data_IF_882780940350
#
_entry.id   IF_882780940350
#
_cell.length_a   1.000
_cell.length_b   1.000
_cell.length_c   1.000
_cell.angle_alpha   90.00
_cell.angle_beta   90.00
_cell.angle_gamma   90.00
#
_symmetry.space_group_name_H-M   'P 1'
#
loop_
_entity.id
_entity.type
_entity.pdbx_description
1 polymer ?
#
# COMPACT_ATOMS: atom_id res chain seq x y z
N UNK A 1 10.30 51.06 -53.69
CA UNK A 1 9.35 49.86 -54.17
C UNK A 1 9.96 48.74 -53.64
N UNK A 2 9.23 47.69 -53.55
CA UNK A 2 9.98 46.46 -53.22
C UNK A 2 10.26 45.63 -52.14
N UNK A 3 9.56 45.09 -51.33
CA UNK A 3 10.26 44.09 -50.46
C UNK A 3 9.03 43.49 -49.66
N UNK A 4 7.92 42.89 -50.35
CA UNK A 4 7.18 41.62 -49.27
C UNK A 4 6.47 40.48 -50.35
N UNK A 5 7.11 39.45 -50.19
CA UNK A 5 6.82 38.37 -50.69
C UNK A 5 7.64 37.27 -50.12
N UNK A 6 8.03 36.77 -48.48
CA UNK A 6 8.41 35.83 -47.94
C UNK A 6 7.96 35.10 -46.90
N UNK A 7 6.63 35.22 -46.66
CA UNK A 7 5.51 34.69 -45.34
C UNK A 7 4.43 33.57 -45.30
N UNK A 8 4.07 33.09 -46.61
CA UNK A 8 2.95 32.11 -46.58
C UNK A 8 3.43 30.61 -47.05
N UNK A 9 4.42 30.24 -47.42
CA UNK A 9 4.74 28.93 -47.52
C UNK A 9 5.07 27.92 -46.15
N UNK A 10 5.11 28.44 -45.55
CA UNK A 10 5.50 28.03 -43.47
C UNK A 10 3.77 27.36 -43.24
N UNK A 11 3.08 27.54 -43.28
CA UNK A 11 1.77 27.29 -42.94
C UNK A 11 1.06 26.41 -43.65
N UNK A 12 0.81 25.30 -44.93
CA UNK A 12 0.36 24.71 -45.18
C UNK A 12 1.36 23.27 -44.91
N UNK A 13 2.70 23.46 -44.84
CA UNK A 13 3.61 22.04 -44.47
C UNK A 13 3.20 21.54 -43.21
N UNK A 14 2.64 22.15 -41.95
CA UNK A 14 2.50 22.19 -40.49
C UNK A 14 1.14 21.48 -40.49
N UNK A 15 -0.29 22.23 -41.12
CA UNK A 15 -1.13 21.33 -41.05
C UNK A 15 -1.48 19.91 -42.14
N UNK A 16 -0.55 20.08 -42.69
CA UNK A 16 -0.88 17.90 -43.55
C UNK A 16 0.26 16.99 -42.64
N UNK A 17 1.28 17.51 -41.90
CA UNK A 17 2.09 16.86 -40.83
C UNK A 17 0.96 16.43 -39.64
N UNK A 18 0.10 17.42 -38.95
CA UNK A 18 -0.71 17.21 -38.10
C UNK A 18 -2.09 16.25 -38.49
N UNK A 19 -2.30 16.80 -39.83
CA UNK A 19 -3.56 15.60 -40.11
C UNK A 19 -2.95 13.96 -40.25
N UNK A 20 -1.73 13.90 -40.90
CA UNK A 20 -1.51 12.83 -41.21
C UNK A 20 -0.74 11.94 -39.62
N UNK A 21 -0.51 12.50 -38.52
CA UNK A 21 -0.26 12.10 -37.15
C UNK A 21 -1.54 11.50 -36.85
N UNK A 22 -2.51 12.42 -36.60
CA UNK A 22 -4.05 12.22 -36.38
C UNK A 22 -5.03 10.96 -36.77
N UNK A 23 -4.39 10.59 -38.17
CA UNK A 23 -4.57 9.75 -38.49
C UNK A 23 -4.49 8.36 -38.56
N UNK A 24 -2.51 8.30 -38.05
CA UNK A 24 -1.98 6.89 -37.60
C UNK A 24 -2.41 6.73 -36.07
N UNK A 25 -2.78 8.23 -35.38
CA UNK A 25 -3.22 7.85 -34.01
C UNK A 25 -4.91 7.31 -33.71
N UNK A 26 -5.61 7.82 -34.56
CA UNK A 26 -6.51 6.91 -34.67
C UNK A 26 -6.77 5.46 -35.22
N UNK A 27 -5.42 5.06 -36.06
CA UNK A 27 -5.33 3.44 -36.29
C UNK A 27 -4.71 2.39 -35.25
N UNK A 28 -3.73 3.49 -34.57
CA UNK A 28 -3.57 2.84 -33.08
C UNK A 28 -4.36 2.40 -32.19
N UNK A 29 -4.79 3.79 -32.07
CA UNK A 29 -6.57 3.16 -31.21
C UNK A 29 -7.54 1.99 -31.35
N UNK A 30 -8.01 2.31 -32.83
CA UNK A 30 -8.51 0.92 -33.22
C UNK A 30 -7.76 -0.21 -32.81
N UNK A 31 -6.76 -0.59 -33.43
CA UNK A 31 -5.96 -2.00 -33.25
C UNK A 31 -5.80 -2.04 -32.00
N UNK A 32 -5.71 -1.22 -31.07
CA UNK A 32 -5.26 -1.31 -29.19
C UNK A 32 -6.87 -1.59 -29.06
N UNK A 33 -7.95 -1.33 -29.30
CA UNK A 33 -9.24 -1.24 -29.35
C UNK A 33 -9.75 -2.92 -29.13
N UNK A 34 -9.23 -3.21 -30.55
CA UNK A 34 -9.60 -4.19 -31.63
C UNK A 34 -9.18 -5.72 -30.71
N UNK A 35 -7.25 -5.45 -30.41
CA UNK A 35 -6.79 -6.18 -29.28
C UNK A 35 -7.59 -6.55 -28.16
N UNK A 36 -7.37 -5.13 -27.58
CA UNK A 36 -8.34 -5.32 -26.08
C UNK A 36 -9.42 -6.01 -25.93
N UNK A 37 -10.30 -6.21 -27.15
CA UNK A 37 -11.59 -6.18 -27.00
C UNK A 37 -11.35 -8.45 -27.49
N UNK A 38 -10.14 -8.75 -27.51
CA UNK A 38 -10.03 -10.36 -28.15
C UNK A 38 -9.85 -10.97 -26.32
N UNK A 39 -9.43 -10.61 -25.03
CA UNK A 39 -9.78 -11.01 -23.86
C UNK A 39 -11.62 -11.24 -23.47
N UNK A 40 -11.89 -10.39 -24.14
CA UNK A 40 -13.29 -11.42 -23.74
C UNK A 40 -13.92 -12.70 -24.15
N UNK A 41 -12.43 -13.13 -24.39
CA UNK A 41 -12.96 -14.58 -25.07
C UNK A 41 -12.08 -15.75 -24.25
N UNK A 42 -12.08 -15.54 -22.90
CA UNK A 42 -11.55 -16.72 -22.05
C UNK A 42 -12.98 -16.80 -21.57
N UNK A 43 -13.84 -17.64 -21.36
CA UNK A 43 -14.73 -18.72 -20.56
C UNK A 43 -14.21 -18.91 -19.45
N UNK A 44 -14.20 -18.06 -18.17
CA UNK A 44 -13.61 -18.19 -17.13
C UNK A 44 -12.96 -17.07 -16.11
N UNK A 45 -12.33 -16.27 -16.91
CA UNK A 45 -10.88 -15.73 -16.63
C UNK A 45 -11.39 -14.12 -15.72
N UNK A 46 -13.24 -13.88 -15.98
CA UNK A 46 -13.71 -13.23 -15.64
C UNK A 46 -13.84 -13.42 -13.85
N UNK A 47 -14.56 -14.45 -13.98
CA UNK A 47 -14.92 -14.63 -12.70
C UNK A 47 -13.78 -14.97 -11.82
N UNK A 48 -12.56 -15.31 -11.98
CA UNK A 48 -11.84 -15.08 -10.97
C UNK A 48 -11.34 -13.55 -10.20
N UNK A 49 -11.41 -12.79 -11.02
CA UNK A 49 -10.89 -11.21 -11.62
C UNK A 49 -12.04 -10.79 -10.48
N UNK A 50 -12.91 -10.85 -10.78
CA UNK A 50 -14.47 -10.28 -9.61
C UNK A 50 -14.32 -10.98 -8.39
N UNK A 51 -14.20 -12.01 -8.25
CA UNK A 51 -14.21 -12.70 -6.92
C UNK A 51 -13.11 -12.00 -6.33
N UNK A 52 -11.74 -12.65 -6.71
CA UNK A 52 -10.39 -11.49 -6.24
C UNK A 52 -10.64 -9.94 -5.84
N UNK A 53 -11.55 -9.09 -6.56
CA UNK A 53 -11.82 -7.98 -5.95
C UNK A 53 -12.83 -7.78 -5.60
N UNK A 54 -13.85 -8.92 -5.07
CA UNK A 54 -14.62 -8.89 -3.99
C UNK A 54 -14.75 -9.28 -2.67
N UNK A 55 -12.85 -9.90 -2.77
CA UNK A 55 -12.50 -10.72 -0.92
C UNK A 55 -11.83 -8.96 -0.75
N UNK A 56 -10.44 -8.65 -1.81
CA UNK A 56 -9.84 -8.36 -1.67
C UNK A 56 -9.93 -6.48 -1.24
N UNK A 57 -11.05 -6.27 -1.93
CA UNK A 57 -11.90 -5.01 -1.43
C UNK A 57 -12.18 -4.60 0.35
N UNK A 58 -13.01 -5.53 0.75
CA UNK A 58 -13.35 -5.40 1.71
C UNK A 58 -12.55 -5.36 3.04
N UNK A 59 -11.72 -6.39 2.52
CA UNK A 59 -10.27 -6.87 3.38
C UNK A 59 -9.88 -5.47 3.30
N UNK A 60 -9.31 -4.93 2.69
CA UNK A 60 -8.20 -3.31 2.99
C UNK A 60 -9.22 -2.78 3.25
N UNK A 61 -10.04 -2.29 3.26
CA UNK A 61 -10.94 -1.34 3.43
C UNK A 61 -11.07 -1.12 5.48
N UNK A 62 -11.55 -3.08 5.74
CA UNK A 62 -11.27 -3.38 7.11
C UNK A 62 -10.11 -3.57 7.88
N UNK A 63 -9.06 -3.63 6.94
CA UNK A 63 -7.78 -3.57 8.10
C UNK A 63 -7.29 -1.82 7.49
N UNK A 64 -7.99 -0.97 6.92
CA UNK A 64 -7.99 0.49 7.16
C UNK A 64 -8.32 1.36 8.11
N UNK A 65 -9.66 0.42 8.65
CA UNK A 65 -10.36 0.51 9.58
C UNK A 65 -9.71 0.77 10.80
N UNK A 66 -9.13 -0.81 11.50
CA UNK A 66 -8.53 -1.51 11.93
C UNK A 66 -6.58 -0.70 12.23
N UNK A 67 -6.31 -0.29 11.25
CA UNK A 67 -5.34 0.60 11.67
C UNK A 67 -5.47 2.04 12.01
N UNK A 68 -6.40 2.84 11.96
CA UNK A 68 -6.64 3.92 12.29
C UNK A 68 -7.25 4.23 13.59
N UNK A 69 -8.37 3.05 13.77
CA UNK A 69 -8.63 3.33 15.34
C UNK A 69 -7.37 2.65 16.40
N UNK A 70 -6.82 1.86 15.58
CA UNK A 70 -5.49 1.35 16.47
C UNK A 70 -4.34 2.54 16.37
N UNK A 71 -4.04 3.39 15.35
CA UNK A 71 -3.41 4.41 15.13
C UNK A 71 -3.49 5.36 16.43
N UNK A 72 -5.23 5.62 16.44
CA UNK A 72 -5.31 6.34 17.67
C UNK A 72 -5.71 5.90 19.00
N UNK A 73 -5.49 4.72 19.50
CA UNK A 73 -5.36 4.31 20.66
C UNK A 73 -3.80 4.44 20.99
N UNK A 74 -3.21 3.85 20.00
CA UNK A 74 -1.31 4.04 20.26
C UNK A 74 -1.38 5.07 20.75
N UNK A 75 -1.94 6.63 20.33
CA UNK A 75 -1.54 7.79 20.17
C UNK A 75 -1.97 8.47 21.13
N UNK A 76 -3.22 7.51 21.86
CA UNK A 76 -3.91 7.83 23.67
C UNK A 76 -2.77 7.29 24.50
N UNK A 77 -2.32 5.80 24.38
CA UNK A 77 -1.71 5.40 25.06
C UNK A 77 -0.28 5.88 25.43
N UNK A 78 0.32 6.69 24.32
CA UNK A 78 1.42 7.01 24.48
C UNK A 78 1.54 8.32 24.84
N UNK A 79 0.21 8.95 25.16
CA UNK A 79 0.53 10.39 25.83
C UNK A 79 -0.50 10.74 26.29
N UNK A 80 -1.38 9.65 26.91
CA UNK A 80 -2.70 10.71 27.76
C UNK A 80 -3.54 11.28 27.02
N UNK A 81 -3.10 11.76 25.85
CA UNK A 81 -4.41 12.96 25.10
C UNK A 81 -4.73 12.28 23.90
N UNK A 82 -6.43 12.05 24.04
CA UNK A 82 -7.07 11.70 23.12
C UNK A 82 -7.13 12.47 21.62
N UNK A 83 -6.87 13.74 21.50
CA UNK A 83 -6.42 14.73 20.92
C UNK A 83 -5.49 14.15 20.07
N UNK A 84 -3.94 13.97 20.41
CA UNK A 84 -2.75 13.49 19.57
C UNK A 84 -3.24 12.36 18.85
N UNK A 85 -3.99 11.03 19.48
CA UNK A 85 -4.42 9.91 18.98
C UNK A 85 -5.13 9.79 17.66
N UNK A 86 -5.66 11.00 17.84
CA UNK A 86 -7.17 11.47 16.86
C UNK A 86 -6.44 12.25 15.67
N UNK A 87 -5.48 13.17 15.92
CA UNK A 87 -4.36 13.65 14.84
C UNK A 87 -3.68 12.67 13.98
N UNK A 88 -3.22 11.51 15.01
CA UNK A 88 -2.17 10.64 14.36
C UNK A 88 -3.10 9.45 13.63
N UNK A 89 -4.54 9.53 13.78
CA UNK A 89 -5.28 9.08 13.15
C UNK A 89 -5.62 9.77 11.64
N UNK A 90 -5.82 10.56 11.69
CA UNK A 90 -6.55 11.61 11.02
C UNK A 90 -5.25 12.05 10.31
N UNK A 91 -4.03 12.59 10.23
CA UNK A 91 -2.95 11.94 9.60
C UNK A 91 -3.01 11.07 8.64
N UNK A 92 -3.13 10.21 9.06
CA UNK A 92 -3.07 8.56 8.89
C UNK A 92 -4.03 8.26 7.61
N UNK A 93 -5.16 8.66 8.04
CA UNK A 93 -6.22 8.70 6.47
C UNK A 93 -6.02 9.64 5.92
N UNK A 94 -5.51 10.90 6.21
CA UNK A 94 -5.27 12.00 4.97
C UNK A 94 -4.34 11.64 4.14
N UNK A 95 -3.21 10.52 4.35
CA UNK A 95 -1.87 10.51 3.83
C UNK A 95 -2.27 10.15 2.56
N UNK A 96 -3.17 9.04 1.88
CA UNK A 96 -3.37 8.15 0.67
C UNK A 96 -3.98 9.77 -0.61
N UNK A 97 -4.40 10.59 0.63
CA UNK A 97 -5.68 11.92 -0.68
C UNK A 97 -3.91 12.27 -0.93
N UNK A 98 -3.04 12.77 0.16
CA UNK A 98 -1.96 14.01 -0.12
C UNK A 98 -1.16 12.81 -1.09
N UNK A 99 -0.89 12.04 -1.30
CA UNK A 99 0.26 11.42 -2.26
C UNK A 99 -0.62 11.74 -3.74
N UNK A 100 -1.86 11.23 -3.59
CA UNK A 100 -2.83 11.66 -4.98
C UNK A 100 -2.89 12.83 -5.38
N UNK A 101 -3.04 14.37 -4.46
CA UNK A 101 -2.48 15.63 -5.28
C UNK A 101 -0.89 15.92 -5.57
N UNK A 102 -0.06 15.44 -4.56
CA UNK A 102 1.40 15.11 -4.97
C UNK A 102 1.70 14.68 -6.29
N UNK A 103 0.87 13.38 -7.01
CA UNK A 103 1.44 12.77 -8.14
C UNK A 103 1.03 13.51 -9.21
N UNK A 104 -0.16 14.32 -9.17
CA UNK A 104 -0.79 14.83 -9.77
C UNK A 104 -2.02 14.25 -10.73
N UNK A 105 -2.41 14.80 -12.00
CA UNK A 105 -3.58 14.53 -12.81
C UNK A 105 -2.84 12.95 -13.39
N UNK A 106 -1.72 12.79 -14.05
CA UNK A 106 -0.78 11.84 -14.04
C UNK A 106 -1.02 10.11 -13.58
N UNK A 107 -1.35 10.75 -12.11
CA UNK A 107 -1.68 9.32 -10.84
C UNK A 107 -2.88 8.70 -11.02
N UNK A 108 -3.95 9.57 -11.50
CA UNK A 108 -5.44 9.76 -11.06
C UNK A 108 -5.81 9.48 -12.58
N UNK A 109 -4.98 9.29 -13.52
CA UNK A 109 -5.64 8.72 -14.56
C UNK A 109 -5.17 7.29 -15.01
N UNK A 110 -3.80 6.91 -14.93
CA UNK A 110 -2.85 5.93 -14.48
C UNK A 110 -3.29 4.43 -13.61
N UNK A 111 -4.05 5.09 -12.43
CA UNK A 111 -4.69 4.34 -11.47
C UNK A 111 -3.70 4.25 -10.32
N UNK A 112 -2.23 5.13 -10.77
CA UNK A 112 -1.30 4.91 -9.77
C UNK A 112 -1.91 4.93 -8.47
N UNK A 113 -2.61 5.56 -7.92
CA UNK A 113 -3.47 6.05 -6.81
C UNK A 113 -3.73 4.60 -6.06
N UNK A 114 -4.40 4.33 -7.08
CA UNK A 114 -4.86 2.92 -6.74
C UNK A 114 -3.72 1.63 -5.87
N UNK A 115 -2.56 1.72 -5.96
CA UNK A 115 -1.22 1.26 -5.51
C UNK A 115 -0.54 1.71 -4.68
N UNK A 116 -0.39 2.89 -4.60
CA UNK A 116 0.29 3.77 -3.57
C UNK A 116 -1.31 3.67 -2.20
N UNK A 117 -1.82 3.47 -2.38
CA UNK A 117 -3.05 3.58 -1.19
C UNK A 117 -3.15 2.55 -0.82
N UNK A 118 -2.50 1.49 -0.93
CA UNK A 118 -2.24 -0.16 -0.91
C UNK A 118 -3.99 -0.78 -1.27
N UNK A 119 -4.78 0.14 -1.84
CA UNK A 119 -6.14 -0.69 -2.06
C UNK A 119 -5.59 -1.33 -3.72
N UNK A 120 -5.24 -1.82 -4.28
CA UNK A 120 -4.62 -2.61 -5.35
C UNK A 120 -3.69 -3.87 -5.03
N UNK A 121 -3.57 -4.12 -3.31
CA UNK A 121 -2.32 -4.76 -2.75
C UNK A 121 -2.76 -4.90 -1.56
N UNK A 122 -3.86 -5.73 -1.52
CA UNK A 122 -4.72 -6.03 -0.07
C UNK A 122 -3.63 -6.12 0.85
N UNK A 123 -2.18 -7.14 0.85
CA UNK A 123 -1.04 -7.01 2.04
C UNK A 123 -0.51 -5.92 2.89
N UNK A 124 -0.75 -4.50 1.82
CA UNK A 124 -0.03 -3.48 2.45
C UNK A 124 -1.00 -2.74 3.59
N UNK A 125 -2.05 -2.90 3.46
CA UNK A 125 -3.13 -2.33 4.03
C UNK A 125 -3.21 -3.38 5.44
N UNK A 126 -3.11 -4.94 5.07
CA UNK A 126 -3.02 -5.71 6.18
C UNK A 126 -1.66 -5.53 7.26
N UNK A 127 -0.54 -5.33 6.67
CA UNK A 127 0.50 -5.05 7.46
C UNK A 127 0.41 -3.98 8.18
N UNK A 128 0.10 -2.87 7.89
CA UNK A 128 -0.06 -1.62 8.68
C UNK A 128 -0.94 -1.87 9.33
N UNK A 129 -1.74 -2.32 9.86
CA UNK A 129 -3.19 -2.74 10.43
C UNK A 129 -2.40 -3.38 11.72
N UNK A 130 -2.00 -4.99 11.34
CA UNK A 130 -1.20 -5.66 11.98
C UNK A 130 0.00 -5.29 12.96
N UNK A 131 0.86 -3.77 12.30
CA UNK A 131 1.91 -3.02 13.07
C UNK A 131 1.25 -2.39 13.99
N UNK A 132 0.36 -1.45 13.60
CA UNK A 132 -0.19 -0.06 14.31
C UNK A 132 -1.58 -1.01 15.50
N UNK A 133 -1.71 -2.36 15.59
CA UNK A 133 -2.60 -2.56 16.53
C UNK A 133 -1.51 -3.46 17.84
N UNK A 134 -0.28 -4.14 17.07
CA UNK A 134 0.98 -4.56 18.11
C UNK A 134 1.47 -3.57 18.81
N UNK A 135 1.24 -2.01 17.95
CA UNK A 135 1.61 -1.17 18.28
C UNK A 135 1.20 -0.47 19.94
N UNK A 136 -0.17 -0.33 19.45
CA UNK A 136 -1.37 0.11 20.79
C UNK A 136 -1.12 -1.22 21.26
N UNK A 137 -0.70 -2.43 21.64
CA UNK A 137 -0.82 -3.29 22.66
C UNK A 137 0.45 -3.40 23.53
N UNK A 138 1.69 -2.66 22.88
CA UNK A 138 2.84 -2.62 23.53
C UNK A 138 2.67 -1.34 24.51
N UNK A 139 1.91 -0.21 23.37
CA UNK A 139 1.92 1.06 24.30
C UNK A 139 0.70 0.94 25.29
N UNK A 140 -0.21 -0.02 25.80
CA UNK A 140 -1.45 -0.06 26.40
C UNK A 140 -1.07 0.06 28.34
N UNK A 141 -1.57 1.25 28.93
CA UNK A 141 -1.53 1.10 29.95
C UNK A 141 -1.81 -0.34 30.83
N UNK A 142 -0.95 -0.42 31.92
CA UNK A 142 -1.10 -2.03 32.42
C UNK A 142 -1.59 -3.68 31.26
N UNK A 143 -0.56 -2.81 30.31
CA UNK A 143 -0.07 -4.21 29.44
C UNK A 143 0.30 -5.64 30.46
N UNK A 144 -0.42 -6.97 29.90
CA UNK A 144 0.08 -7.98 30.44
C UNK A 144 0.95 -8.78 29.35
N UNK A 145 1.73 -9.51 29.92
CA UNK A 145 2.68 -10.80 29.13
C UNK A 145 1.49 -11.46 28.00
N UNK A 146 0.79 -11.83 28.05
CA UNK A 146 0.01 -11.92 26.95
C UNK A 146 -0.36 -10.87 25.63
N UNK A 147 -0.14 -9.89 26.51
CA UNK A 147 -0.72 -8.76 24.95
C UNK A 147 0.54 -8.34 24.26
N UNK A 148 1.45 -8.50 25.57
CA UNK A 148 3.05 -8.68 24.74
C UNK A 148 3.49 -9.56 23.59
N UNK A 149 3.20 -10.98 23.95
CA UNK A 149 3.18 -12.20 23.23
C UNK A 149 1.98 -12.35 21.88
N UNK A 150 1.16 -11.77 21.90
CA UNK A 150 -0.07 -10.98 20.77
C UNK A 150 0.52 -10.00 19.87
N UNK A 151 1.39 -9.08 20.85
CA UNK A 151 1.68 -8.16 20.26
C UNK A 151 3.06 -8.62 19.36
N UNK A 152 3.42 -9.37 19.65
CA UNK A 152 4.69 -10.23 18.83
C UNK A 152 4.65 -11.28 17.88
N UNK A 153 3.18 -11.82 18.32
CA UNK A 153 2.53 -12.67 16.82
C UNK A 153 2.36 -11.85 15.89
N UNK A 154 1.43 -10.67 16.04
CA UNK A 154 1.42 -9.83 14.95
C UNK A 154 2.44 -9.10 14.33
N UNK A 155 3.18 -8.73 14.79
CA UNK A 155 4.65 -8.36 14.48
C UNK A 155 5.35 -9.56 13.60
N UNK A 156 5.30 -10.22 14.05
CA UNK A 156 6.02 -11.62 13.19
C UNK A 156 5.10 -11.84 11.53
N UNK A 157 3.30 -12.24 12.02
CA UNK A 157 2.97 -12.03 10.61
C UNK A 157 3.04 -10.66 9.99
N UNK A 158 2.83 -10.02 10.42
CA UNK A 158 3.41 -8.22 9.46
C UNK A 158 4.41 -8.27 8.68
N UNK A 159 5.88 -9.14 9.52
CA UNK A 159 6.73 -9.65 8.95
C UNK A 159 6.90 -10.33 7.44
N UNK A 160 6.14 -11.67 8.12
CA UNK A 160 5.80 -12.45 7.54
C UNK A 160 4.98 -12.01 5.75
N UNK A 161 4.16 -11.16 5.76
CA UNK A 161 3.26 -10.25 4.62
C UNK A 161 4.47 -9.25 4.30
N UNK A 162 5.26 -8.88 4.93
CA UNK A 162 6.04 -7.15 4.18
C UNK A 162 7.64 -7.43 5.33
N UNK A 163 8.58 -8.20 4.57
CA UNK A 163 9.94 -8.12 5.22
C UNK A 163 10.29 -6.99 6.18
N UNK A 164 10.26 -5.79 5.71
CA UNK A 164 10.34 -4.56 5.85
C UNK A 164 10.22 -4.35 7.40
N UNK A 165 8.70 -4.52 7.69
CA UNK A 165 8.12 -4.71 9.14
C UNK A 165 9.21 -5.15 10.01
N UNK A 166 10.27 -6.39 9.61
CA UNK A 166 11.40 -6.53 10.22
C UNK A 166 12.10 -5.39 11.50
N UNK A 167 12.10 -4.14 10.65
CA UNK A 167 12.40 -2.88 11.37
C UNK A 167 11.48 -2.57 12.41
N UNK A 168 10.17 -2.88 12.53
CA UNK A 168 9.03 -2.48 13.56
C UNK A 168 9.40 -3.35 14.92
N UNK A 169 9.42 -4.73 14.31
CA UNK A 169 9.54 -5.91 15.25
C UNK A 169 10.77 -5.19 15.95
N UNK A 170 11.74 -5.22 15.15
CA UNK A 170 12.99 -5.02 16.16
C UNK A 170 13.34 -3.81 17.30
N UNK A 171 12.70 -3.02 16.60
CA UNK A 171 12.13 -1.45 16.93
C UNK A 171 11.58 -1.60 18.60
N UNK A 172 10.33 -2.43 18.17
CA UNK A 172 9.48 -2.68 19.40
C UNK A 172 9.85 -3.46 20.62
N UNK A 173 11.18 -4.70 20.12
CA UNK A 173 11.84 -5.50 20.94
C UNK A 173 12.94 -4.65 22.00
N UNK A 174 13.51 -3.53 21.34
CA UNK A 174 14.65 -2.90 21.75
C UNK A 174 14.14 -2.14 22.80
N UNK A 175 12.73 -0.81 22.57
CA UNK A 175 11.73 -0.67 23.25
C UNK A 175 11.45 -1.29 24.34
N UNK A 176 10.73 -2.13 24.45
CA UNK A 176 10.45 -2.79 25.32
C UNK A 176 11.75 -3.50 26.10
N UNK A 177 12.66 -3.58 25.97
CA UNK A 177 13.87 -4.35 26.64
C UNK A 177 14.60 -2.87 27.57
N UNK A 178 14.72 -2.05 26.49
CA UNK A 178 15.32 -0.42 27.52
C UNK A 178 14.49 0.00 28.24
N UNK A 179 12.97 0.37 27.87
CA UNK A 179 12.32 0.57 29.09
C UNK A 179 11.67 -0.01 30.11
N UNK A 180 11.71 -1.38 29.84
CA UNK A 180 10.71 -2.44 30.80
C UNK A 180 11.56 -3.43 30.89
N UNK A 181 12.41 -3.40 30.66
CA UNK A 181 13.44 -4.60 31.43
C UNK A 181 13.26 -5.79 30.22
N UNK A 182 14.68 -6.38 30.03
CA UNK A 182 14.97 -8.07 29.39
C UNK A 182 13.71 -8.85 29.84
N UNK A 183 13.45 -9.47 31.10
CA UNK A 183 12.35 -10.05 31.37
C UNK A 183 10.73 -9.94 30.48
N UNK A 184 10.22 -8.44 30.40
CA UNK A 184 9.25 -8.48 30.10
C UNK A 184 9.36 -7.99 28.36
N UNK A 185 10.49 -8.32 27.60
CA UNK A 185 10.59 -8.23 26.31
C UNK A 185 10.34 -9.98 25.78
N UNK A 186 10.87 -10.69 26.56
CA UNK A 186 10.47 -12.54 26.45
C UNK A 186 9.49 -12.51 25.90
N UNK A 187 8.23 -12.12 26.23
CA UNK A 187 7.04 -12.49 25.86
C UNK A 187 6.52 -12.14 24.60
N UNK A 188 7.12 -11.11 24.23
CA UNK A 188 7.07 -9.98 22.86
C UNK A 188 7.91 -11.07 21.77
N UNK A 189 9.39 -11.08 22.23
CA UNK A 189 10.23 -12.10 21.76
C UNK A 189 9.94 -13.40 21.60
N UNK A 190 8.78 -14.41 22.38
CA UNK A 190 8.68 -15.67 21.83
C UNK A 190 7.23 -15.70 21.32
N UNK A 191 6.39 -14.51 21.02
CA UNK A 191 5.18 -14.28 20.24
C UNK A 191 6.13 -14.10 18.56
N UNK A 192 7.43 -13.54 18.76
CA UNK A 192 7.55 -13.06 17.01
C UNK A 192 8.58 -14.25 16.45
N UNK A 193 8.67 -15.42 17.18
CA UNK A 193 9.07 -16.35 16.88
C UNK A 193 7.79 -17.51 15.89
N UNK A 194 6.35 -16.86 16.35
CA UNK A 194 5.18 -18.02 15.89
C UNK A 194 5.38 -18.24 14.06
N UNK A 195 5.78 -16.78 13.37
CA UNK A 195 6.08 -17.36 11.57
C UNK A 195 7.38 -17.66 11.12
N UNK A 196 8.32 -18.02 12.01
CA UNK A 196 9.76 -18.41 11.58
C UNK A 196 9.68 -19.33 11.18
N UNK A 197 8.71 -20.61 11.26
CA UNK A 197 8.39 -22.03 10.23
C UNK A 197 7.77 -21.80 9.01
N UNK A 198 6.58 -20.67 8.80
CA UNK A 198 6.15 -20.36 7.97
C UNK A 198 7.15 -19.91 7.07
N UNK A 199 7.68 -18.52 7.25
CA UNK A 199 9.23 -17.88 6.90
C UNK A 199 10.13 -18.97 6.14
N UNK A 200 10.77 -19.85 6.62
CA UNK A 200 11.02 -20.77 6.33
C UNK A 200 11.07 -22.14 5.28
N UNK A 201 9.15 -22.19 5.38
CA UNK A 201 8.97 -23.48 4.25
C UNK A 201 8.70 -22.50 3.37
N UNK A 202 8.17 -20.90 2.97
CA UNK A 202 8.16 -20.04 1.93
C UNK A 202 9.23 -19.67 1.53
N UNK A 203 10.46 -19.57 1.95
CA UNK A 203 11.87 -18.83 1.38
C UNK A 203 12.10 -19.21 0.17
N UNK A 204 12.50 -20.21 0.31
CA UNK A 204 13.34 -21.56 -1.26
C UNK A 204 11.80 -21.09 -2.51
N UNK A 205 10.97 -20.63 -2.21
CA UNK A 205 9.98 -20.56 -3.54
C UNK A 205 10.04 -19.54 -4.02
N UNK A 206 10.46 -18.87 -2.89
CA UNK A 206 10.87 -17.24 -4.17
C UNK A 206 12.16 -17.27 -4.16
N UNK A 207 13.15 -17.09 -3.96
CA UNK A 207 14.03 -17.38 -4.62
C UNK A 207 14.67 -17.88 -5.20
N UNK A 208 14.49 -18.99 -5.17
CA UNK A 208 15.13 -20.53 -6.25
C UNK A 208 14.85 -20.46 -7.74
N UNK A 209 13.63 -19.23 -8.10
CA UNK A 209 13.18 -19.30 -9.29
C UNK A 209 13.61 -17.97 -9.93
N UNK A 210 14.79 -16.77 -9.55
CA UNK A 210 14.80 -15.66 -9.86
C UNK A 210 16.16 -15.73 -10.41
#
# INVERSE_FOLDING_TARGET
>A
MARRRHCDEGSAGRDRRRARDGAEWRRRLRLVTALGGADAAVPGAGTSARLGIAFAFPLALSANIAALVATAYAGFYATGRRAVGLTAAAALAIWPLLSAVVAGQSAWENGTWLVDTGLALYTEPLSTALVTVALALVLRSGRTDVQLALAGVLLSYATFVKLTNGFALALAVVLVAGFLGLRRALPLVAGSFSFVPALAAYWPIGYVRG
#
